data_IF_100517577732
#
_entry.id   IF_100517577732
#
_cell.length_a   1.000
_cell.length_b   1.000
_cell.length_c   1.000
_cell.angle_alpha   90.00
_cell.angle_beta   90.00
_cell.angle_gamma   90.00
#
_symmetry.space_group_name_H-M   'P 1'
#
loop_
_entity.id
_entity.type
_entity.pdbx_description
1 polymer ?
#
# COMPACT_ATOMS: atom_id res chain seq x y z
N UNK A 1 23.34 -13.31 12.06
CA UNK A 1 23.92 -14.30 13.12
C UNK A 1 25.07 -14.01 13.74
N UNK A 2 25.58 -14.03 15.37
CA UNK A 2 26.68 -13.89 15.78
C UNK A 2 27.13 -14.99 16.60
N UNK A 3 27.91 -15.82 16.52
CA UNK A 3 28.06 -16.96 17.31
C UNK A 3 26.76 -17.52 17.83
N UNK A 4 26.07 -18.06 16.74
CA UNK A 4 24.78 -18.76 16.99
C UNK A 4 23.41 -17.33 17.80
N UNK A 5 23.89 -16.53 18.36
CA UNK A 5 22.63 -15.33 18.56
C UNK A 5 22.34 -14.73 17.25
N UNK A 6 20.77 -14.63 17.45
CA UNK A 6 20.18 -13.61 16.58
C UNK A 6 20.46 -12.12 16.90
N UNK A 7 20.87 -11.14 15.87
CA UNK A 7 20.94 -10.07 16.49
C UNK A 7 19.80 -9.33 15.74
N UNK A 8 18.95 -8.59 16.42
CA UNK A 8 17.90 -7.48 17.07
C UNK A 8 18.03 -6.31 16.99
N UNK A 9 17.51 -5.27 15.43
CA UNK A 9 17.69 -4.28 15.67
C UNK A 9 16.06 -3.43 16.44
N UNK A 10 16.29 -2.37 17.25
CA UNK A 10 14.87 -2.15 17.58
C UNK A 10 14.64 -0.81 16.79
N UNK A 11 13.37 -0.66 16.43
CA UNK A 11 12.85 0.67 15.68
C UNK A 11 11.96 0.99 16.07
N UNK A 12 11.48 2.74 15.74
CA UNK A 12 10.29 2.85 16.73
C UNK A 12 10.56 4.04 16.92
N UNK A 13 9.40 4.97 17.46
CA UNK A 13 9.57 6.61 17.71
C UNK A 13 10.38 6.37 19.13
N UNK A 14 11.11 7.46 19.39
CA UNK A 14 12.13 7.56 20.69
C UNK A 14 10.57 7.89 21.73
N UNK A 15 9.54 8.27 21.15
CA UNK A 15 9.14 8.71 22.63
C UNK A 15 8.23 7.67 23.42
N UNK A 16 8.11 6.49 22.79
CA UNK A 16 8.09 5.23 23.56
C UNK A 16 9.75 4.45 23.95
N UNK A 17 10.16 5.33 25.30
CA UNK A 17 11.57 4.86 25.66
C UNK A 17 11.14 3.78 26.70
N UNK A 18 9.98 3.63 27.29
CA UNK A 18 9.85 2.37 28.67
C UNK A 18 9.81 1.48 27.56
N UNK A 19 8.79 1.35 26.59
CA UNK A 19 8.85 0.20 26.01
C UNK A 19 9.99 -0.66 24.78
N UNK A 20 10.31 0.70 24.50
CA UNK A 20 11.99 0.11 23.96
C UNK A 20 13.14 -0.52 25.12
N UNK A 21 12.72 -0.25 26.69
CA UNK A 21 13.55 -0.67 27.08
C UNK A 21 12.96 -2.34 27.93
N UNK A 22 12.22 -2.10 27.61
CA UNK A 22 11.16 -3.26 28.00
C UNK A 22 11.41 -4.75 26.79
N UNK A 23 11.27 -4.24 25.57
CA UNK A 23 11.33 -5.09 24.73
C UNK A 23 12.13 -5.82 24.75
N UNK A 24 14.02 -4.23 24.76
CA UNK A 24 15.07 -4.40 24.82
C UNK A 24 15.81 -5.79 25.98
N UNK A 25 15.06 -5.79 27.29
CA UNK A 25 15.58 -6.56 28.26
C UNK A 25 14.60 -7.77 27.83
N UNK A 26 13.52 -8.14 27.24
CA UNK A 26 12.71 -9.14 26.70
C UNK A 26 13.71 -10.38 25.67
N UNK A 27 13.77 -9.28 24.90
CA UNK A 27 14.71 -10.21 24.00
C UNK A 27 16.11 -10.46 23.83
N UNK A 28 16.66 -9.94 24.50
CA UNK A 28 18.02 -10.46 25.47
C UNK A 28 17.83 -11.42 26.16
N UNK A 29 16.83 -11.14 26.82
CA UNK A 29 16.65 -13.03 28.06
C UNK A 29 16.35 -14.09 27.38
N UNK A 30 15.51 -13.69 26.12
CA UNK A 30 15.29 -14.67 24.78
C UNK A 30 16.40 -15.33 24.41
N UNK A 31 17.57 -14.64 24.21
CA UNK A 31 19.32 -15.19 23.95
C UNK A 31 18.90 -14.13 23.17
N UNK A 32 18.58 -13.08 22.72
CA UNK A 32 19.33 -12.47 21.13
C UNK A 32 20.19 -11.26 21.44
N UNK A 33 21.11 -10.72 20.70
CA UNK A 33 21.64 -9.68 20.54
C UNK A 33 20.87 -8.47 20.11
N UNK A 34 20.68 -7.70 20.79
CA UNK A 34 19.23 -6.42 20.94
C UNK A 34 20.46 -5.34 20.32
N UNK A 35 20.51 -4.21 19.39
CA UNK A 35 20.99 -3.12 19.52
C UNK A 35 19.59 -2.43 18.84
N UNK A 36 20.05 -1.24 20.46
CA UNK A 36 18.57 0.14 20.37
C UNK A 36 19.33 1.43 19.64
N UNK A 37 18.42 2.33 19.81
CA UNK A 37 18.32 3.19 19.28
C UNK A 37 19.52 4.38 19.99
N UNK A 38 19.80 4.33 21.61
CA UNK A 38 20.53 4.83 21.83
C UNK A 38 20.44 5.76 23.16
N UNK A 39 19.75 6.82 21.80
CA UNK A 39 19.60 8.28 22.44
C UNK A 39 17.55 8.18 22.25
N UNK A 40 16.59 9.10 23.17
CA UNK A 40 15.46 9.45 23.04
C UNK A 40 15.48 10.62 23.15
N UNK A 41 15.57 11.19 22.07
CA UNK A 41 15.04 12.53 21.91
C UNK A 41 13.76 13.13 21.61
N UNK A 42 12.81 12.41 21.68
CA UNK A 42 11.45 12.36 22.48
C UNK A 42 10.95 12.53 23.76
N UNK A 43 12.02 11.66 24.60
CA UNK A 43 11.85 11.66 26.25
C UNK A 43 13.15 12.25 26.36
N UNK A 44 13.42 13.44 26.44
CA UNK A 44 14.46 14.13 26.67
C UNK A 44 15.90 14.22 26.82
N UNK A 45 16.21 13.50 25.44
CA UNK A 45 18.14 13.81 25.53
C UNK A 45 17.73 14.59 23.79
N UNK A 46 17.83 16.04 24.64
CA UNK A 46 17.47 17.08 23.74
C UNK A 46 18.66 17.39 22.52
N UNK A 47 19.77 17.18 23.04
CA UNK A 47 21.21 17.09 21.80
C UNK A 47 20.52 16.29 20.57
N UNK A 48 19.52 15.55 20.41
CA UNK A 48 19.02 14.80 19.13
C UNK A 48 18.87 16.07 18.00
N UNK A 49 18.49 16.94 18.72
CA UNK A 49 18.08 18.21 18.07
C UNK A 49 18.98 19.12 17.24
N UNK A 50 20.19 18.85 18.14
CA UNK A 50 21.43 19.91 17.40
C UNK A 50 21.69 19.37 16.18
N UNK A 51 21.95 20.37 15.72
CA UNK A 51 22.23 20.66 13.92
C UNK A 51 23.45 19.39 13.52
N UNK A 52 22.86 18.46 12.84
CA UNK A 52 23.85 17.38 12.07
C UNK A 52 23.50 16.34 12.87
N UNK A 53 23.12 16.39 14.19
CA UNK A 53 23.07 15.01 14.90
C UNK A 53 22.37 14.30 14.55
N UNK A 54 20.88 15.01 14.12
CA UNK A 54 19.81 13.45 13.96
C UNK A 54 20.14 13.32 12.68
N UNK A 55 20.79 13.74 11.92
CA UNK A 55 21.03 13.29 10.13
C UNK A 55 21.74 12.40 10.54
N UNK A 56 23.31 12.62 11.62
CA UNK A 56 24.18 11.42 11.45
C UNK A 56 23.25 9.96 12.80
N UNK A 57 22.21 10.23 13.24
CA UNK A 57 21.98 9.13 14.00
C UNK A 57 20.60 8.51 12.86
N UNK A 58 20.22 9.14 12.08
CA UNK A 58 19.61 8.17 11.03
C UNK A 58 20.07 7.40 10.10
N UNK A 59 21.93 7.91 9.73
CA UNK A 59 22.58 6.98 9.10
C UNK A 59 23.05 6.11 9.91
N UNK A 60 23.54 6.00 11.33
CA UNK A 60 24.18 5.03 12.46
C UNK A 60 23.02 4.27 12.73
N UNK A 61 21.38 4.69 12.56
CA UNK A 61 20.24 3.74 12.69
C UNK A 61 20.31 2.42 11.41
N UNK A 62 20.14 3.18 9.93
CA UNK A 62 20.21 2.03 9.07
C UNK A 62 21.78 1.13 8.87
N UNK A 63 22.52 1.96 9.24
CA UNK A 63 23.75 0.74 9.48
C UNK A 63 23.65 -0.36 10.64
N UNK A 64 22.72 -0.19 11.54
CA UNK A 64 22.49 -1.00 12.59
C UNK A 64 21.17 -1.85 11.84
N UNK A 65 20.58 -1.64 11.17
CA UNK A 65 19.45 -2.31 10.54
C UNK A 65 20.24 -3.26 9.93
N UNK A 66 21.62 -2.93 9.15
CA UNK A 66 22.23 -3.92 8.11
C UNK A 66 23.26 -4.91 8.78
N UNK A 67 23.35 -4.71 10.13
CA UNK A 67 23.72 -5.59 11.15
C UNK A 67 22.75 -6.74 11.74
N UNK A 68 22.06 -6.61 11.36
CA UNK A 68 21.04 -7.09 12.07
C UNK A 68 20.21 -7.79 11.02
N UNK A 69 20.03 -9.27 12.00
CA UNK A 69 19.35 -10.37 11.07
C UNK A 69 18.03 -9.96 11.13
N UNK A 70 17.00 -8.83 11.43
CA UNK A 70 16.08 -9.04 11.86
C UNK A 70 15.50 -7.76 12.22
N UNK A 71 14.85 -6.77 12.11
CA UNK A 71 14.28 -5.52 13.07
C UNK A 71 12.90 -6.28 14.10
N UNK A 72 12.63 -5.25 14.77
CA UNK A 72 11.53 -5.06 15.63
C UNK A 72 10.98 -3.42 16.19
N UNK A 73 9.80 -3.92 15.30
CA UNK A 73 9.56 -2.12 15.55
C UNK A 73 8.25 -2.22 16.23
N UNK A 74 8.87 -0.93 17.33
CA UNK A 74 8.14 -0.74 18.61
C UNK A 74 6.84 0.21 18.34
N UNK A 75 5.92 0.01 17.86
CA UNK A 75 4.73 0.10 17.38
C UNK A 75 3.52 0.64 17.98
N UNK A 76 3.62 1.16 19.58
CA UNK A 76 2.75 1.05 20.25
C UNK A 76 1.24 2.21 19.57
N UNK A 77 0.05 1.47 19.97
CA UNK A 77 -1.43 1.66 19.71
C UNK A 77 -1.34 1.61 18.03
N UNK A 78 -0.24 1.12 17.47
CA UNK A 78 -0.25 1.24 15.85
C UNK A 78 0.73 2.12 15.30
N UNK A 79 1.23 2.93 16.01
CA UNK A 79 1.75 4.26 15.64
C UNK A 79 3.12 4.10 15.03
N UNK A 80 2.87 4.40 13.81
CA UNK A 80 4.61 4.49 12.75
C UNK A 80 4.96 5.76 12.68
N UNK A 81 5.61 6.42 12.87
CA UNK A 81 6.14 7.51 12.52
C UNK A 81 7.28 7.80 11.31
N UNK A 82 7.56 9.05 10.57
CA UNK A 82 8.10 8.74 9.39
C UNK A 82 9.53 8.17 9.23
N UNK A 83 9.89 8.54 9.94
CA UNK A 83 11.74 7.69 10.26
C UNK A 83 11.12 5.94 10.12
N UNK A 84 10.41 5.78 11.19
CA UNK A 84 10.08 4.28 11.35
C UNK A 84 9.89 3.49 10.10
N UNK A 85 8.79 4.43 9.34
CA UNK A 85 8.33 4.25 7.82
C UNK A 85 9.30 3.71 6.50
N UNK A 86 10.54 4.47 6.80
CA UNK A 86 11.90 4.61 6.24
C UNK A 86 12.55 3.20 6.70
N UNK A 87 12.58 2.91 8.17
CA UNK A 87 13.61 2.07 8.62
C UNK A 87 12.82 0.57 7.99
N UNK A 88 11.93 0.58 8.39
CA UNK A 88 10.80 -1.07 7.44
C UNK A 88 11.46 -0.72 6.43
N UNK A 89 11.01 0.15 5.35
CA UNK A 89 11.32 0.01 4.01
C UNK A 89 12.35 -0.62 3.65
N UNK A 90 13.87 0.54 4.19
CA UNK A 90 14.64 -0.49 4.08
C UNK A 90 14.96 -1.79 4.11
N UNK A 91 14.40 -2.15 5.85
CA UNK A 91 14.63 -3.89 5.79
C UNK A 91 14.13 -4.57 4.95
N UNK A 92 12.92 -3.83 4.63
CA UNK A 92 12.68 -5.01 3.31
C UNK A 92 13.11 -5.15 2.42
N UNK A 93 13.90 -4.18 2.26
CA UNK A 93 14.78 -3.86 0.72
C UNK A 93 15.97 -4.52 1.16
N UNK A 94 16.57 -4.58 2.25
CA UNK A 94 17.91 -5.63 2.67
C UNK A 94 17.25 -7.03 3.11
N UNK A 95 16.26 -7.24 3.30
CA UNK A 95 15.82 -8.98 2.94
C UNK A 95 15.30 -9.31 4.17
N UNK A 96 15.54 -8.72 5.58
CA UNK A 96 15.55 -8.17 7.03
C UNK A 96 13.76 -8.46 7.42
N UNK A 97 14.01 -9.57 7.82
CA UNK A 97 12.43 -9.97 8.81
C UNK A 97 12.24 -8.79 9.50
N UNK A 98 10.77 -9.02 9.58
CA UNK A 98 10.11 -7.16 10.07
C UNK A 98 9.66 -7.90 11.37
N UNK A 99 9.30 -7.97 12.52
CA UNK A 99 8.24 -8.05 13.66
C UNK A 99 8.13 -6.79 14.16
N UNK A 100 7.20 -7.14 14.75
CA UNK A 100 6.35 -5.79 15.35
C UNK A 100 5.41 -5.85 17.10
N UNK A 101 5.48 -4.92 17.53
CA UNK A 101 5.35 -5.07 18.92
C UNK A 101 4.13 -5.08 19.62
N UNK A 102 2.86 -4.57 18.39
CA UNK A 102 1.62 -4.97 18.27
C UNK A 102 1.22 -5.12 16.65
N UNK A 103 0.19 -6.19 16.59
CA UNK A 103 0.17 -6.25 15.22
C UNK A 103 -0.41 -5.12 14.07
N UNK A 104 -0.39 -4.86 13.30
CA UNK A 104 -0.15 -3.54 12.78
C UNK A 104 -0.42 -4.43 11.09
N UNK A 105 -0.82 -3.67 10.27
CA UNK A 105 -0.55 -3.69 8.29
C UNK A 105 0.69 -3.43 8.23
N UNK A 106 0.79 -4.10 6.96
CA UNK A 106 2.09 -4.18 6.87
C UNK A 106 2.14 -2.94 5.78
N UNK A 107 3.17 -1.92 5.30
CA UNK A 107 3.00 -0.97 4.82
C UNK A 107 2.56 -1.83 3.07
N UNK A 108 1.95 -0.52 2.22
CA UNK A 108 1.50 -0.74 1.13
C UNK A 108 3.35 -1.26 0.48
N UNK A 109 3.08 -1.85 -1.09
CA UNK A 109 4.12 -1.58 -2.08
C UNK A 109 4.53 -0.39 -2.41
N UNK A 110 3.47 0.90 -2.42
CA UNK A 110 3.80 1.99 -2.75
C UNK A 110 4.67 2.58 -1.98
N UNK A 111 3.76 3.05 -0.81
CA UNK A 111 4.57 3.69 0.48
C UNK A 111 5.84 2.80 0.80
N UNK A 112 6.25 1.97 0.55
CA UNK A 112 8.15 1.04 0.83
C UNK A 112 8.50 1.67 -0.07
N UNK A 113 8.02 1.90 -1.61
CA UNK A 113 9.10 2.19 -2.26
C UNK A 113 9.15 3.78 -2.21
N UNK A 114 8.26 4.67 -2.43
CA UNK A 114 8.23 6.18 -1.58
C UNK A 114 8.78 6.72 -0.46
N UNK A 115 9.20 5.65 0.58
CA UNK A 115 10.42 5.87 1.97
C UNK A 115 11.78 5.39 1.07
N UNK A 116 11.96 4.58 0.04
CA UNK A 116 13.14 4.36 -0.72
C UNK A 116 13.61 5.27 -1.09
N UNK A 117 12.95 5.91 -2.22
CA UNK A 117 13.02 7.45 -2.64
C UNK A 117 13.37 8.70 -1.33
N UNK A 118 12.80 9.02 -0.79
CA UNK A 118 13.17 9.97 0.10
C UNK A 118 14.33 9.92 0.80
N UNK A 119 14.74 8.23 1.10
CA UNK A 119 16.27 8.11 1.75
C UNK A 119 17.82 8.32 0.55
N UNK A 120 17.01 7.71 -0.97
CA UNK A 120 17.72 8.07 -1.87
C UNK A 120 18.06 9.60 -1.91
N UNK A 121 16.88 10.04 -2.00
CA UNK A 121 17.21 11.88 -2.48
C UNK A 121 17.98 12.59 -1.37
N UNK A 122 17.93 12.04 0.38
CA UNK A 122 18.56 12.48 1.42
C UNK A 122 20.13 11.75 1.47
N UNK A 123 20.36 10.69 0.52
CA UNK A 123 21.79 10.39 0.01
C UNK A 123 21.86 9.37 1.36
N UNK A 124 21.05 8.62 1.35
CA UNK A 124 21.20 7.72 2.68
C UNK A 124 21.33 6.39 1.78
N UNK A 125 20.84 5.88 0.85
CA UNK A 125 21.50 5.03 0.07
C UNK A 125 21.71 5.49 -0.85
N UNK A 126 22.75 4.38 -1.86
CA UNK A 126 23.45 4.27 -2.97
C UNK A 126 22.84 4.09 -4.23
N UNK A 127 23.02 4.97 -5.16
CA UNK A 127 22.69 4.89 -6.14
C UNK A 127 22.38 3.31 -7.17
N UNK A 128 23.15 2.40 -6.85
CA UNK A 128 23.40 1.40 -6.64
C UNK A 128 21.94 0.56 -6.27
N UNK A 129 22.24 0.49 -5.41
CA UNK A 129 21.12 0.08 -4.08
C UNK A 129 19.59 0.53 -4.37
N UNK A 130 19.78 1.79 -4.71
CA UNK A 130 18.34 2.70 -4.93
C UNK A 130 17.61 1.69 -6.58
N UNK A 131 18.82 1.84 -7.31
CA UNK A 131 18.20 0.90 -8.96
C UNK A 131 17.92 -0.64 -8.57
N UNK A 132 18.71 -0.89 -7.81
CA UNK A 132 17.98 -2.29 -7.01
C UNK A 132 16.68 -2.37 -6.74
N UNK A 133 16.34 -1.16 -6.05
CA UNK A 133 14.89 -1.01 -4.50
C UNK A 133 14.20 -0.73 -6.20
N UNK A 134 14.54 -0.31 -7.03
CA UNK A 134 13.23 0.62 -8.60
C UNK A 134 13.68 -1.09 -9.00
N UNK A 135 14.54 -1.66 -9.44
CA UNK A 135 13.92 -2.77 -10.44
C UNK A 135 13.43 -4.30 -9.42
N UNK A 136 13.12 -4.04 -8.16
CA UNK A 136 12.48 -4.71 -6.59
C UNK A 136 10.94 -4.48 -7.06
N UNK A 137 10.70 -3.15 -6.62
CA UNK A 137 9.86 -2.60 -6.99
C UNK A 137 8.43 -2.96 -8.45
N UNK A 138 8.94 -3.13 -9.14
CA UNK A 138 8.69 -2.91 -10.76
C UNK A 138 8.74 -4.38 -11.15
N UNK A 139 9.52 -5.25 -10.58
CA UNK A 139 8.53 -6.82 -10.61
C UNK A 139 8.02 -7.16 -9.71
N UNK A 140 7.69 -6.75 -8.32
CA UNK A 140 6.72 -6.39 -7.89
C UNK A 140 5.01 -6.25 -8.32
N UNK A 141 5.15 -4.97 -8.81
CA UNK A 141 4.52 -3.92 -9.43
C UNK A 141 3.62 -5.00 -10.46
N UNK A 142 4.75 -5.63 -11.50
CA UNK A 142 4.10 -6.19 -12.59
C UNK A 142 3.47 -8.11 -12.33
N UNK A 143 4.29 -8.32 -11.20
CA UNK A 143 3.75 -9.94 -10.54
C UNK A 143 2.12 -9.26 -10.00
N UNK A 144 1.71 -7.85 -9.79
CA UNK A 144 0.92 -7.41 -8.70
C UNK A 144 0.01 -7.10 -10.11
N UNK A 145 0.37 -6.61 -10.98
CA UNK A 145 -0.71 -6.57 -12.21
C UNK A 145 -1.15 -7.39 -12.82
N UNK A 146 -0.39 -8.69 -13.08
CA UNK A 146 -0.22 -9.77 -13.60
C UNK A 146 -1.87 -10.87 -12.93
N UNK A 147 -1.64 -10.33 -11.36
CA UNK A 147 -2.48 -11.31 -10.63
C UNK A 147 -3.97 -10.84 -10.98
N UNK A 148 -3.85 -8.92 -10.52
CA UNK A 148 -5.11 -8.56 -10.83
C UNK A 148 -6.14 -8.84 -12.67
N UNK A 149 -5.33 -9.03 -13.70
CA UNK A 149 -5.81 -9.19 -14.92
C UNK A 149 -5.92 -10.45 -15.11
N UNK A 150 -5.51 -11.59 -14.60
CA UNK A 150 -5.70 -12.70 -14.65
C UNK A 150 -7.37 -13.17 -13.56
N UNK A 151 -7.39 -12.44 -12.96
CA UNK A 151 -8.99 -12.96 -11.97
C UNK A 151 -10.33 -12.74 -12.97
N UNK A 152 -10.70 -14.31 -12.89
CA UNK A 152 -11.89 -14.27 -13.53
C UNK A 152 -13.20 -14.55 -12.75
N UNK A 153 -13.04 -14.05 -11.96
CA UNK A 153 -14.42 -13.75 -10.68
C UNK A 153 -13.95 -15.24 -9.84
N UNK A 154 -15.40 -16.33 -9.64
CA UNK A 154 -16.84 -15.38 -9.29
C UNK A 154 -16.97 -14.43 -9.03
N UNK A 155 -17.87 -13.49 -9.13
CA UNK A 155 -18.23 -12.17 -9.08
C UNK A 155 -19.19 -11.93 -7.97
N UNK A 156 -19.85 -11.23 -6.78
CA UNK A 156 -18.18 -10.28 -6.44
C UNK A 156 -17.07 -11.40 -6.48
N UNK A 157 -15.58 -10.68 -6.41
CA UNK A 157 -14.75 -11.15 -5.77
C UNK A 157 -14.16 -10.72 -4.59
N UNK A 158 -13.66 -11.14 -3.66
CA UNK A 158 -12.95 -10.49 -2.18
C UNK A 158 -11.64 -11.08 -2.45
N UNK A 159 -10.97 -9.55 -2.63
CA UNK A 159 -9.17 -9.46 -2.62
C UNK A 159 -8.81 -10.19 -1.37
N UNK A 160 -7.65 -10.63 -1.56
CA UNK A 160 -7.05 -10.93 -0.61
C UNK A 160 -5.69 -10.22 -1.00
N UNK A 161 -5.53 -9.81 -2.14
CA UNK A 161 -3.96 -9.15 -2.44
C UNK A 161 -4.10 -7.58 -2.39
N UNK A 162 -4.25 -6.68 -1.46
CA UNK A 162 -4.85 -5.47 -1.77
C UNK A 162 -3.44 -4.75 -2.94
N UNK A 163 -2.06 -5.17 -2.78
CA UNK A 163 -1.14 -4.54 -3.98
C UNK A 163 -1.53 -5.15 -5.59
N UNK A 164 -2.24 -6.21 -5.83
CA UNK A 164 -3.08 -6.72 -7.15
C UNK A 164 -3.88 -5.49 -7.18
N UNK A 165 -4.94 -5.04 -6.62
CA UNK A 165 -6.17 -4.70 -6.61
C UNK A 165 -5.30 -3.07 -7.28
N UNK A 166 -4.87 -2.22 -6.36
CA UNK A 166 -4.15 -1.09 -6.58
C UNK A 166 -3.51 -0.97 -7.77
N UNK A 167 -2.83 -2.36 -8.16
CA UNK A 167 -1.75 -1.65 -8.87
C UNK A 167 -2.45 -2.06 -10.49
N UNK A 168 -3.37 -3.04 -10.06
CA UNK A 168 -4.43 -3.15 -11.69
C UNK A 168 -4.85 -1.81 -11.70
N UNK A 169 -5.78 -0.95 -10.71
CA UNK A 169 -6.24 0.01 -10.96
C UNK A 169 -5.12 1.31 -11.30
N UNK A 170 -4.22 1.69 -10.60
CA UNK A 170 -2.85 2.06 -11.15
C UNK A 170 -2.07 2.33 -12.21
N UNK A 171 -2.25 0.71 -12.63
CA UNK A 171 -1.87 0.57 -14.32
C UNK A 171 -2.37 1.60 -15.81
N UNK A 172 -3.48 2.04 -15.83
CA UNK A 172 -4.21 1.98 -16.53
C UNK A 172 -4.23 3.91 -16.38
N UNK A 173 -3.91 4.41 -18.09
CA UNK A 173 -4.19 5.63 -18.12
C UNK A 173 -5.37 5.73 -18.78
N UNK A 174 -6.61 6.59 -18.81
CA UNK A 174 -7.90 6.65 -19.39
C UNK A 174 -7.75 8.65 -19.74
N UNK A 175 -9.21 9.04 -19.80
CA UNK A 175 -9.45 10.27 -19.82
C UNK A 175 -10.15 10.70 -18.29
N UNK A 176 -10.40 10.07 -17.74
CA UNK A 176 -9.88 10.09 -16.13
C UNK A 176 -9.44 9.27 -15.88
N UNK A 177 -8.04 10.28 -15.00
CA UNK A 177 -7.19 8.71 -14.19
C UNK A 177 -7.26 9.01 -12.80
N UNK A 178 -7.15 7.98 -11.93
CA UNK A 178 -6.73 7.92 -10.52
C UNK A 178 -5.75 7.64 -10.08
N UNK A 179 -5.15 8.24 -9.28
CA UNK A 179 -3.69 8.21 -8.55
C UNK A 179 -3.83 7.77 -7.22
N UNK A 180 -2.30 7.43 -6.53
CA UNK A 180 -2.47 6.66 -5.29
C UNK A 180 -3.09 7.03 -4.26
N UNK A 181 -2.85 8.65 -4.15
CA UNK A 181 -4.17 9.04 -2.75
C UNK A 181 -5.36 8.88 -2.73
N UNK A 182 -6.11 8.85 -4.26
CA UNK A 182 -7.24 8.83 -4.46
C UNK A 182 -7.74 7.43 -4.03
N UNK A 183 -6.87 6.22 -3.66
CA UNK A 183 -7.13 5.01 -3.26
C UNK A 183 -6.30 4.32 -2.37
N UNK A 184 -5.62 5.02 -1.66
CA UNK A 184 -4.97 4.55 -0.29
C UNK A 184 -5.92 3.68 0.16
N UNK A 185 -6.95 4.05 0.40
CA UNK A 185 -7.29 3.74 1.37
C UNK A 185 -8.33 2.27 1.63
N UNK A 186 -8.10 1.92 0.50
CA UNK A 186 -8.24 0.47 0.08
C UNK A 186 -7.20 -0.36 1.01
N UNK A 187 -6.13 0.47 1.18
CA UNK A 187 -5.42 -0.73 1.81
C UNK A 187 -6.00 -0.71 3.59
N UNK A 188 -6.57 0.57 4.18
CA UNK A 188 -7.42 0.47 5.23
C UNK A 188 -8.52 -0.16 5.99
N UNK A 189 -9.18 -1.08 4.45
CA UNK A 189 -10.05 -1.39 4.57
C UNK A 189 -10.14 -2.85 5.29
N UNK A 190 -10.93 -3.48 6.27
CA UNK A 190 -11.33 -4.99 6.30
C UNK A 190 -11.50 -6.27 5.44
N UNK A 191 -11.89 -5.86 4.26
CA UNK A 191 -12.21 -6.61 3.08
C UNK A 191 -12.46 -5.42 2.20
N UNK A 192 -11.11 -6.22 0.52
CA UNK A 192 -11.96 -4.99 -0.82
C UNK A 192 -12.75 -6.50 -1.59
N UNK A 193 -13.53 -6.00 -2.03
CA UNK A 193 -14.35 -6.38 -2.94
C UNK A 193 -14.77 -6.03 -4.71
N UNK A 194 -14.56 -6.55 -5.45
CA UNK A 194 -14.80 -6.11 -7.19
C UNK A 194 -15.63 -7.25 -7.72
N UNK A 195 -16.53 -6.32 -8.36
CA UNK A 195 -17.41 -6.64 -9.25
C UNK A 195 -17.44 -6.38 -10.65
N UNK A 196 -17.57 -7.21 -11.69
CA UNK A 196 -16.97 -6.54 -13.08
C UNK A 196 -18.21 -7.16 -13.78
N UNK A 197 -19.06 -6.04 -14.66
CA UNK A 197 -19.63 -6.18 -15.28
C UNK A 197 -19.79 -5.66 -16.97
N UNK A 198 -19.89 -7.04 -17.47
CA UNK A 198 -20.08 -6.74 -19.01
C UNK A 198 -21.46 -6.87 -19.81
N UNK A 199 -21.26 -5.23 -20.47
CA UNK A 199 -22.17 -4.74 -21.15
C UNK A 199 -22.91 -6.10 -22.36
N UNK A 200 -24.30 -5.85 -22.30
CA UNK A 200 -24.83 -7.04 -22.99
C UNK A 200 -25.65 -6.08 -24.32
N UNK A 201 -25.13 -6.74 -25.56
CA UNK A 201 -25.86 -5.56 -26.82
C UNK A 201 -25.48 -5.71 -27.83
N UNK A 202 -25.72 -5.34 -28.91
CA UNK A 202 -25.37 -5.41 -30.29
C UNK A 202 -24.45 -3.64 -30.76
N UNK A 203 -25.16 -2.66 -29.50
CA UNK A 203 -24.24 -1.31 -29.97
C UNK A 203 -24.41 -1.08 -28.52
N UNK A 204 -23.62 0.28 -28.71
CA UNK A 204 -23.08 0.80 -26.90
C UNK A 204 -24.38 1.35 -25.94
N UNK A 205 -25.46 2.13 -26.81
CA UNK A 205 -26.27 2.17 -26.26
C UNK A 205 -27.12 0.98 -25.14
N UNK A 206 -27.15 -0.12 -25.90
CA UNK A 206 -28.15 -1.44 -25.22
C UNK A 206 -27.00 -2.00 -24.23
N UNK A 207 -25.68 -2.09 -24.37
CA UNK A 207 -24.66 -2.00 -23.64
C UNK A 207 -24.60 -1.55 -21.97
N UNK A 208 -24.65 -0.18 -22.78
CA UNK A 208 -24.63 0.67 -21.52
C UNK A 208 -26.11 0.84 -20.41
N UNK A 209 -26.97 0.11 -21.27
CA UNK A 209 -28.39 0.08 -20.19
C UNK A 209 -28.24 -1.27 -19.68
N UNK A 210 -28.11 -2.43 -20.37
CA UNK A 210 -27.64 -3.43 -19.30
C UNK A 210 -26.79 -3.58 -18.02
N UNK A 211 -25.87 -2.67 -18.43
CA UNK A 211 -24.43 -2.59 -17.18
C UNK A 211 -25.61 -1.47 -16.18
N UNK A 212 -26.22 -0.78 -16.46
CA UNK A 212 -27.17 -0.15 -15.89
C UNK A 212 -28.18 -1.22 -14.40
N UNK A 213 -29.05 -1.65 -15.61
CA UNK A 213 -30.06 -2.61 -15.03
C UNK A 213 -29.34 -3.85 -14.19
N UNK A 214 -27.96 -4.38 -14.05
CA UNK A 214 -27.49 -4.91 -13.58
C UNK A 214 -27.02 -4.50 -12.59
N UNK A 215 -26.93 -3.20 -12.29
CA UNK A 215 -26.33 -2.53 -11.18
C UNK A 215 -27.45 -2.21 -10.20
N UNK A 216 -28.62 -2.11 -10.77
CA UNK A 216 -30.20 -1.27 -10.30
C UNK A 216 -30.42 -2.61 -9.20
N UNK A 217 -30.40 -3.78 -10.29
CA UNK A 217 -31.45 -5.05 -9.65
C UNK A 217 -30.58 -5.41 -8.68
N UNK A 218 -29.23 -5.36 -9.13
CA UNK A 218 -28.13 -6.70 -8.71
C UNK A 218 -27.48 -6.49 -7.26
N UNK A 219 -26.34 -5.29 -7.83
CA UNK A 219 -25.34 -4.39 -6.75
C UNK A 219 -25.73 -3.24 -6.27
N UNK A 220 -27.01 -2.41 -6.43
CA UNK A 220 -27.44 -1.22 -5.37
C UNK A 220 -27.40 -1.24 -4.26
N UNK A 221 -27.92 -2.23 -3.49
CA UNK A 221 -27.98 -2.37 -2.06
C UNK A 221 -26.56 -2.71 -1.14
N UNK A 222 -25.42 -3.53 -1.78
CA UNK A 222 -23.99 -3.62 -1.31
C UNK A 222 -23.78 -2.20 -1.70
N UNK A 223 -23.84 -1.74 -2.75
CA UNK A 223 -23.12 -0.51 -3.21
C UNK A 223 -23.24 0.94 -2.35
N UNK A 224 -24.39 0.99 -2.02
CA UNK A 224 -24.98 1.76 -0.93
C UNK A 224 -24.49 1.79 0.33
N UNK A 225 -24.30 0.04 0.76
CA UNK A 225 -23.35 0.04 2.02
C UNK A 225 -22.19 -0.08 2.15
N UNK A 226 -21.86 0.27 1.00
CA UNK A 226 -19.79 0.65 0.98
C UNK A 226 -19.62 2.04 1.36
N UNK A 227 -18.53 2.20 1.95
CA UNK A 227 -17.95 3.02 2.47
C UNK A 227 -17.21 3.97 1.11
N UNK A 228 -16.30 3.00 0.49
CA UNK A 228 -15.33 3.86 -1.20
C UNK A 228 -15.85 3.13 -2.30
N UNK A 229 -16.22 3.63 -3.68
CA UNK A 229 -16.43 3.18 -4.62
C UNK A 229 -15.65 3.50 -5.74
N UNK A 230 -14.85 2.46 -6.17
CA UNK A 230 -13.57 2.80 -6.90
C UNK A 230 -14.17 2.29 -8.45
N UNK A 231 -14.85 3.19 -9.33
CA UNK A 231 -15.55 2.56 -10.93
C UNK A 231 -14.43 3.29 -11.88
N UNK A 232 -13.89 1.63 -12.65
CA UNK A 232 -13.35 1.63 -13.55
C UNK A 232 -14.67 1.29 -14.97
N UNK A 233 -14.37 2.53 -15.86
CA UNK A 233 -15.43 1.86 -17.18
C UNK A 233 -14.19 1.67 -18.37
N UNK A 234 -14.19 0.39 -19.12
CA UNK A 234 -13.85 -0.15 -20.40
C UNK A 234 -14.41 -0.09 -21.17
N UNK A 235 -13.82 0.43 -22.40
CA UNK A 235 -14.91 0.49 -23.64
C UNK A 235 -13.79 1.61 -25.02
N UNK A 236 -14.17 1.07 -25.96
CA UNK A 236 -13.82 1.58 -27.29
C UNK A 236 -14.61 3.23 -27.67
N UNK A 237 -15.54 3.52 -26.86
CA UNK A 237 -16.61 4.73 -27.21
C UNK A 237 -16.50 6.05 -25.90
N UNK A 238 -16.70 6.87 -26.42
CA UNK A 238 -16.86 8.01 -25.58
C UNK A 238 -18.03 7.86 -24.62
N UNK A 239 -17.24 7.41 -22.96
CA UNK A 239 -18.28 7.41 -21.91
C UNK A 239 -18.95 8.14 -21.20
N UNK A 240 -19.43 9.36 -21.78
CA UNK A 240 -19.83 10.68 -21.16
C UNK A 240 -20.93 10.31 -20.50
N UNK A 241 -22.24 9.38 -21.43
CA UNK A 241 -23.31 9.06 -21.64
C UNK A 241 -23.26 8.19 -20.46
N UNK A 242 -22.54 7.20 -20.36
CA UNK A 242 -22.76 5.84 -19.14
C UNK A 242 -22.29 7.00 -17.64
N UNK A 243 -21.29 7.27 -17.37
CA UNK A 243 -21.10 8.40 -16.66
C UNK A 243 -21.62 8.86 -16.33
N UNK A 244 -22.84 9.94 -17.21
CA UNK A 244 -24.24 10.79 -16.55
C UNK A 244 -24.90 9.82 -15.91
N UNK A 245 -25.46 8.75 -16.69
CA UNK A 245 -26.50 7.57 -16.17
C UNK A 245 -25.69 6.72 -15.14
N UNK A 246 -24.70 6.64 -14.83
CA UNK A 246 -24.17 6.25 -13.61
C UNK A 246 -23.97 6.81 -12.26
N UNK A 247 -24.02 8.36 -12.23
CA UNK A 247 -23.65 9.16 -11.87
C UNK A 247 -24.61 9.47 -10.85
N UNK A 248 -26.09 9.26 -11.70
CA UNK A 248 -27.57 9.38 -11.22
C UNK A 248 -28.11 8.23 -10.15
N UNK A 249 -27.59 7.15 -10.54
CA UNK A 249 -27.64 5.88 -9.83
C UNK A 249 -26.75 5.70 -8.72
N UNK A 250 -25.82 6.38 -8.97
CA UNK A 250 -24.73 6.70 -7.67
C UNK A 250 -24.66 7.94 -6.53
N UNK A 251 -25.41 8.98 -7.09
CA UNK A 251 -25.29 10.00 -6.56
C UNK A 251 -24.96 10.40 -5.15
N UNK A 252 -25.54 9.22 -4.14
CA UNK A 252 -25.39 9.49 -2.78
C UNK A 252 -23.76 8.28 -2.51
N UNK A 253 -23.17 8.23 -3.00
CA UNK A 253 -21.88 7.26 -3.01
C UNK A 253 -21.05 8.17 -2.76
N UNK A 254 -19.63 7.37 -1.96
CA UNK A 254 -18.37 8.11 -2.90
C UNK A 254 -17.40 7.36 -3.14
N UNK A 255 -17.60 8.09 -4.39
CA UNK A 255 -17.31 7.44 -6.00
C UNK A 255 -15.79 7.85 -6.42
N UNK A 256 -14.85 7.02 -6.58
CA UNK A 256 -13.78 7.69 -7.09
C UNK A 256 -13.64 7.22 -8.88
N UNK A 257 -13.81 7.75 -9.41
CA UNK A 257 -14.13 7.49 -11.00
C UNK A 257 -12.41 7.51 -11.77
N UNK A 258 -12.70 6.28 -12.65
CA UNK A 258 -11.70 5.89 -13.45
C UNK A 258 -12.07 5.80 -14.98
N UNK A 259 -11.58 5.77 -16.18
CA UNK A 259 -11.95 5.53 -17.36
C UNK A 259 -10.69 4.76 -18.36
N UNK A 260 -11.06 3.66 -18.27
CA UNK A 260 -10.29 3.04 -19.57
C UNK A 260 -10.49 3.17 -21.11
N UNK A 261 -10.14 3.41 -21.78
CA UNK A 261 -10.16 2.59 -23.72
C UNK A 261 -9.76 1.41 -23.66
N UNK A 262 -10.42 0.15 -24.10
CA UNK A 262 -9.72 -0.98 -24.59
C UNK A 262 -9.76 -0.63 -26.12
N UNK A 263 -8.29 -0.72 -26.65
CA UNK A 263 -7.83 -0.50 -28.20
C UNK A 263 -8.87 -1.25 -28.91
N UNK A 264 -9.11 -2.51 -28.44
CA UNK A 264 -9.56 -3.85 -29.25
C UNK A 264 -11.45 -4.40 -29.15
N UNK A 265 -11.75 -4.09 -28.33
CA UNK A 265 -13.47 -4.56 -27.93
C UNK A 265 -14.30 -3.73 -28.38
N UNK A 266 -15.02 -4.10 -29.10
CA UNK A 266 -17.02 -3.45 -29.30
C UNK A 266 -17.95 -3.80 -27.93
N UNK A 267 -16.98 -4.56 -26.75
CA UNK A 267 -17.49 -4.34 -25.62
C UNK A 267 -16.99 -3.24 -24.74
N UNK A 268 -18.18 -3.32 -24.12
CA UNK A 268 -18.44 -2.10 -22.66
C UNK A 268 -18.05 -3.60 -21.32
N UNK A 269 -17.26 -2.82 -20.53
CA UNK A 269 -17.58 -3.84 -19.06
C UNK A 269 -17.07 -2.56 -18.09
N UNK A 270 -17.46 -2.68 -17.12
CA UNK A 270 -17.65 -1.89 -15.82
C UNK A 270 -16.85 -3.03 -14.85
N UNK A 271 -15.99 -2.18 -13.95
CA UNK A 271 -15.33 -2.68 -12.79
C UNK A 271 -15.57 -2.00 -11.53
N UNK A 272 -15.95 -2.37 -10.72
CA UNK A 272 -16.84 -1.60 -9.33
C UNK A 272 -15.85 -2.26 -8.20
N UNK A 273 -15.04 -1.41 -7.45
CA UNK A 273 -14.39 -1.99 -6.28
C UNK A 273 -14.79 -1.53 -4.57
N UNK A 274 -15.39 -2.34 -3.75
CA UNK A 274 -16.17 -1.46 -3.00
C UNK A 274 -14.95 -2.20 -1.50
N UNK A 275 -15.26 -1.52 -0.35
CA UNK A 275 -15.02 -1.15 0.81
C UNK A 275 -15.91 -1.44 1.67
#
# INVERSE_FOLDING_TARGET
MVNGFKVITLCGSTRFKEEFLEAQKRLTLEGNIVISVGLFGHSGDDVVWTEGVKDMLDRQHLAKIDLADEIFVINVGGYIGDSTRREIAYAEFKGKAILYLESCRKPSLYDNYAALVELHDAGRISDEDFEKARCAFDEKRKAAIAEYNACQGPWPYQWKNIDAVVCGILQQHGLVSVDYHDIKDLYDADCVYEVRIKGKGSNVEEQIQSIIDAIRNKYLAQLRSSMRVVVTLYGSSDPSDLLEKLADCMDSLNVVWQTRALFDKNEMELSIITI
#
